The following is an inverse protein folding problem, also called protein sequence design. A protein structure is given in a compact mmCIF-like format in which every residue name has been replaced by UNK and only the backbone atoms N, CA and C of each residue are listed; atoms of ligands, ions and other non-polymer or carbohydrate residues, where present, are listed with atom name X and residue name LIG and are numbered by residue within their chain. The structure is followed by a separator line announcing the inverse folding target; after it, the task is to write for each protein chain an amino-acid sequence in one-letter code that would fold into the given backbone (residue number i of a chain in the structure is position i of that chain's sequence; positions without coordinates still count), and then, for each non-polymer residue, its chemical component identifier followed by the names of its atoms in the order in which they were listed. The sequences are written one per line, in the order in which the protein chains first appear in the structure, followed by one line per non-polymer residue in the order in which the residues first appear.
data_IF_586822281855
#
_entry.id   IF_586822281855
#
_cell.length_a   1.000
_cell.length_b   1.000
_cell.length_c   1.000
_cell.angle_alpha   90.00
_cell.angle_beta   90.00
_cell.angle_gamma   90.00
#
_symmetry.space_group_name_H-M   'P 1'
#
loop_
_entity.id
_entity.type
_entity.pdbx_description
1 polymer ?
#
# COMPACT_ATOMS: atom_id res chain seq x y z
N UNK A 1 -4.21 12.52 0.54
CA UNK A 1 -4.29 11.75 1.42
C UNK A 1 -3.38 10.98 1.52
N UNK A 2 -2.85 10.02 2.77
CA UNK A 2 -2.06 8.67 2.59
C UNK A 2 -3.63 7.99 3.54
N UNK A 3 -3.09 6.64 3.32
CA UNK A 3 -3.56 5.59 3.95
C UNK A 3 -2.13 4.49 4.06
N UNK A 4 -1.95 3.82 5.04
CA UNK A 4 -1.20 2.60 5.43
C UNK A 4 -1.69 1.19 5.71
N UNK A 5 -1.58 0.55 5.00
CA UNK A 5 -1.95 -1.16 5.45
C UNK A 5 -0.28 -2.33 5.86
N UNK A 6 -0.95 -2.86 6.95
CA UNK A 6 0.40 -3.33 7.41
C UNK A 6 0.14 -5.13 7.23
N UNK A 7 0.46 -5.64 6.40
CA UNK A 7 0.07 -7.44 6.57
C UNK A 7 1.15 -7.65 7.62
N UNK A 8 0.67 -8.33 8.85
CA UNK A 8 1.12 -9.49 9.66
C UNK A 8 1.87 -10.98 8.72
N UNK A 9 2.51 -11.53 9.40
CA UNK A 9 2.79 -12.94 9.06
C UNK A 9 1.87 -13.46 8.51
N UNK A 10 0.55 -13.80 9.52
CA UNK A 10 -0.16 -14.39 9.62
C UNK A 10 -1.48 -14.33 8.26
N UNK A 11 -1.24 -12.31 7.83
CA UNK A 11 -2.01 -12.15 7.14
C UNK A 11 -1.98 -12.69 5.65
N UNK A 12 -3.03 -11.94 4.36
CA UNK A 12 -3.06 -12.40 3.32
C UNK A 12 -1.69 -11.47 2.49
N UNK A 13 -0.82 -12.01 1.98
CA UNK A 13 0.11 -11.29 1.38
C UNK A 13 0.56 -10.80 0.14
N UNK A 14 -0.93 -11.20 -1.03
CA UNK A 14 -1.06 -10.38 -2.12
C UNK A 14 -2.15 -9.34 -2.34
N UNK A 15 -1.48 -8.54 -3.09
CA UNK A 15 -2.01 -7.00 -2.55
C UNK A 15 -2.57 -6.75 -4.22
N UNK A 16 -3.77 -5.81 -4.49
CA UNK A 16 -4.47 -5.46 -5.36
C UNK A 16 -4.63 -3.96 -5.65
N UNK A 17 -5.65 -3.60 -7.14
CA UNK A 17 -5.99 -2.67 -7.80
C UNK A 17 -6.87 -2.20 -6.47
N UNK A 18 -7.00 -1.06 -5.75
CA UNK A 18 -7.71 -0.31 -5.45
C UNK A 18 -9.09 -0.07 -5.96
N UNK A 19 -8.70 0.41 -7.29
CA UNK A 19 -9.70 0.92 -7.91
C UNK A 19 -9.23 0.66 -9.45
N UNK A 20 -9.80 0.94 -10.30
CA UNK A 20 -9.64 0.89 -12.11
C UNK A 20 -8.91 1.98 -12.44
N UNK A 21 -7.37 1.16 -12.90
CA UNK A 21 -6.54 2.24 -13.02
C UNK A 21 -5.63 2.03 -14.09
N UNK A 22 -4.37 2.39 -15.12
CA UNK A 22 -3.85 2.43 -15.46
C UNK A 22 -2.12 2.78 -15.11
N UNK A 23 -1.76 1.50 -14.71
CA UNK A 23 -0.22 1.46 -13.98
C UNK A 23 1.04 1.58 -14.56
N UNK A 24 1.84 2.64 -13.81
CA UNK A 24 2.98 2.52 -14.70
C UNK A 24 4.08 1.29 -14.76
N UNK A 25 5.43 1.77 -15.46
CA UNK A 25 6.27 0.54 -15.01
C UNK A 25 6.40 0.68 -13.36
N UNK A 26 6.66 -0.38 -12.50
CA UNK A 26 7.20 -0.87 -11.29
C UNK A 26 8.77 -0.29 -11.06
N UNK A 27 8.83 0.55 -9.93
CA UNK A 27 10.61 1.26 -9.98
C UNK A 27 10.56 0.67 -8.58
N UNK A 28 11.52 -0.72 -8.51
CA UNK A 28 12.41 -0.73 -7.29
C UNK A 28 13.58 -0.28 -6.79
N UNK A 29 13.11 0.21 -5.91
CA UNK A 29 14.21 1.26 -5.24
C UNK A 29 14.82 -0.16 -3.74
N UNK A 30 15.87 -0.21 -4.10
CA UNK A 30 16.52 -1.45 -3.05
C UNK A 30 17.10 -0.43 -1.49
N UNK A 31 16.91 -1.30 -0.43
CA UNK A 31 17.18 -0.60 1.25
C UNK A 31 17.65 -2.19 1.92
N UNK A 32 17.84 -1.60 3.25
CA UNK A 32 17.24 -2.60 3.94
C UNK A 32 16.09 -3.12 4.46
N UNK A 33 15.86 -4.17 5.23
CA UNK A 33 14.47 -4.70 5.51
C UNK A 33 14.52 -4.92 6.96
N UNK A 34 14.47 -3.66 7.88
CA UNK A 34 14.11 -2.91 9.01
C UNK A 34 12.64 -3.80 9.18
N UNK A 35 12.17 -3.80 10.61
CA UNK A 35 11.09 -4.68 10.95
C UNK A 35 9.89 -3.56 10.48
N UNK A 36 8.73 -3.65 10.47
CA UNK A 36 7.61 -2.39 9.95
C UNK A 36 6.52 -3.13 11.16
N UNK A 37 6.84 -3.40 12.56
CA UNK A 37 5.93 -3.77 13.72
C UNK A 37 5.77 -2.05 14.47
N UNK A 38 4.75 -2.18 14.82
CA UNK A 38 3.87 -1.18 15.27
C UNK A 38 5.30 -0.25 16.30
N UNK A 39 6.18 -1.20 17.40
CA UNK A 39 6.98 -1.06 17.81
C UNK A 39 8.06 0.53 17.37
N UNK A 40 8.77 -0.74 16.23
CA UNK A 40 9.80 -0.15 14.97
C UNK A 40 9.61 0.89 14.58
N UNK A 41 8.40 1.34 13.66
CA UNK A 41 7.70 2.27 13.60
C UNK A 41 7.72 3.19 14.11
N UNK A 42 7.01 3.21 15.28
CA UNK A 42 7.06 4.79 16.49
C UNK A 42 8.43 5.00 16.75
N UNK A 43 9.42 4.05 17.15
CA UNK A 43 10.79 4.76 17.22
C UNK A 43 11.21 5.26 15.69
N UNK A 44 11.38 4.64 14.40
CA UNK A 44 11.67 5.39 13.47
C UNK A 44 10.71 5.53 12.41
N UNK A 45 10.20 6.23 11.48
CA UNK A 45 9.19 5.81 10.91
C UNK A 45 9.76 6.30 9.32
N UNK A 46 11.27 6.28 9.46
CA UNK A 46 11.91 6.81 8.21
C UNK A 46 12.34 5.35 7.11
N UNK A 47 12.01 3.99 8.56
CA UNK A 47 11.91 3.06 7.98
C UNK A 47 10.91 2.86 6.70
N UNK A 48 10.06 3.57 6.18
CA UNK A 48 9.32 3.02 5.75
C UNK A 48 9.69 3.76 3.89
N UNK A 49 10.58 4.93 4.05
CA UNK A 49 11.49 5.21 2.96
C UNK A 49 12.72 4.66 2.60
N UNK A 50 13.50 4.12 3.80
CA UNK A 50 14.76 3.36 3.87
C UNK A 50 14.47 1.76 3.63
N UNK A 51 13.45 1.17 3.58
CA UNK A 51 13.57 -0.17 3.32
C UNK A 51 13.58 -0.29 2.19
N UNK A 52 13.60 -1.91 1.33
CA UNK A 52 13.25 -1.85 -0.03
C UNK A 52 11.97 -1.95 -0.33
N UNK A 53 12.01 -1.36 -1.57
CA UNK A 53 10.38 -1.18 -1.57
C UNK A 53 10.21 -0.59 -3.81
N UNK A 54 8.70 -1.20 -3.81
CA UNK A 54 8.33 -1.46 -4.91
C UNK A 54 7.57 0.53 -5.03
N UNK A 55 7.22 1.26 -6.12
CA UNK A 55 6.51 2.39 -6.44
C UNK A 55 6.29 1.40 -7.62
N UNK A 56 4.63 2.61 -7.77
CA UNK A 56 3.93 1.94 -9.27
C UNK A 56 3.48 3.56 -9.05
N UNK A 57 3.12 4.32 -10.20
CA UNK A 57 2.11 4.99 -10.50
C UNK A 57 0.75 4.91 -10.99
N UNK A 58 0.01 4.92 -10.08
CA UNK A 58 -1.43 4.49 -10.88
C UNK A 58 -2.26 6.03 -11.51
N UNK A 59 -2.28 5.96 -12.71
CA UNK A 59 -3.35 6.68 -13.35
C UNK A 59 -4.79 6.36 -13.61
N UNK A 60 -5.72 7.12 -12.44
CA UNK A 60 -7.07 6.88 -12.25
C UNK A 60 -7.72 8.11 -13.08
N UNK A 61 -8.85 8.11 -13.66
CA UNK A 61 -9.84 8.63 -13.95
C UNK A 61 -10.32 9.47 -12.73
N UNK A 62 -11.05 9.13 -11.98
CA UNK A 62 -11.47 9.84 -10.48
C UNK A 62 -10.51 10.11 -9.76
N UNK A 63 -9.38 8.92 -9.40
CA UNK A 63 -8.20 9.70 -8.25
C UNK A 63 -7.16 10.47 -8.82
N UNK A 64 -7.32 10.52 -10.16
CA UNK A 64 -5.62 11.17 -10.72
C UNK A 64 -4.97 10.22 -10.60
N UNK A 65 -3.66 11.43 -10.42
CA UNK A 65 -2.11 10.15 -9.68
C UNK A 65 -2.24 9.81 -8.26
N UNK A 66 -2.22 8.55 -8.06
CA UNK A 66 -2.02 7.57 -6.82
C UNK A 66 -0.31 7.19 -6.86
N UNK A 67 0.05 7.38 -5.86
CA UNK A 67 1.27 6.45 -5.67
C UNK A 67 1.06 5.13 -4.78
N UNK A 68 1.38 3.95 -5.73
CA UNK A 68 1.68 2.51 -4.77
C UNK A 68 2.32 2.18 -4.33
N UNK A 69 2.78 2.04 -3.04
CA UNK A 69 3.91 1.46 -2.61
C UNK A 69 3.80 0.27 -1.65
N UNK A 70 4.97 -0.63 -2.00
CA UNK A 70 5.28 -1.84 -1.64
C UNK A 70 5.73 -1.85 -0.69
N UNK A 71 6.36 -1.85 0.43
CA UNK A 71 7.08 -1.74 1.73
C UNK A 71 7.99 -3.41 2.09
N UNK A 72 8.95 -3.90 1.62
CA UNK A 72 9.17 -5.01 2.16
C UNK A 72 9.71 -4.91 3.57
N UNK A 73 9.35 -5.62 4.81
CA UNK A 73 10.57 -5.80 5.82
C UNK A 73 10.84 -6.82 6.56
N UNK A 74 11.69 -7.34 7.53
CA UNK A 74 12.34 -8.35 7.44
C UNK A 74 11.51 -10.02 7.37
N UNK A 75 12.92 -10.57 6.63
CA UNK A 75 12.25 -11.89 6.28
C UNK A 75 11.87 -11.78 4.29
N UNK A 76 11.11 -10.48 4.39
CA UNK A 76 10.42 -10.69 2.77
C UNK A 76 11.52 -10.98 1.63
N UNK A 77 11.33 -12.07 1.38
CA UNK A 77 12.44 -12.72 -0.25
C UNK A 77 12.11 -11.39 -1.28
N UNK A 78 10.81 -11.33 -1.51
CA UNK A 78 10.75 -10.45 -2.73
C UNK A 78 9.47 -9.69 -2.87
N UNK A 79 9.14 -8.68 -3.51
CA UNK A 79 8.30 -7.92 -4.07
C UNK A 79 7.92 -8.44 -5.58
N UNK A 80 7.34 -9.13 -5.68
CA UNK A 80 6.59 -9.75 -7.18
C UNK A 80 5.68 -8.90 -7.83
N UNK A 81 5.57 -7.93 -8.77
CA UNK A 81 4.16 -8.07 -9.71
C UNK A 81 3.66 -8.23 -10.60
N UNK A 82 2.53 -9.04 -10.58
CA UNK A 82 1.78 -9.59 -11.84
C UNK A 82 1.09 -9.27 -12.78
N UNK A 83 0.81 -8.11 -12.97
CA UNK A 83 0.36 -7.27 -13.65
C UNK A 83 1.18 -6.60 -15.12
N UNK A 84 0.95 -6.54 -16.06
CA UNK A 84 1.64 -5.86 -17.38
C UNK A 84 1.28 -4.06 -17.29
N UNK A 85 2.55 -3.23 -17.29
CA UNK A 85 2.49 -1.92 -17.19
C UNK A 85 1.94 -1.20 -18.43
N UNK A 86 1.27 -0.01 -18.30
CA UNK A 86 0.48 0.74 -19.38
C UNK A 86 -1.00 0.02 -19.86
N UNK A 87 -1.48 -1.02 -19.15
CA UNK A 87 -2.84 -1.52 -19.14
C UNK A 87 -3.26 -1.02 -18.44
N UNK A 88 -4.87 -1.13 -19.02
CA UNK A 88 -5.83 -1.06 -17.49
C UNK A 88 -6.38 -1.90 -17.00
N UNK A 89 -5.99 -2.06 -15.67
CA UNK A 89 -6.13 -2.85 -14.64
C UNK A 89 -7.78 -2.47 -14.12
N UNK A 90 -8.78 -3.32 -13.73
CA UNK A 90 -9.75 -3.41 -13.10
C UNK A 90 -9.59 -3.30 -11.44
N UNK A 91 -10.89 -2.46 -10.83
CA UNK A 91 -10.61 -2.59 -9.10
C UNK A 91 -11.19 -4.20 -8.77
N UNK A 92 -10.39 -4.67 -7.92
CA UNK A 92 -10.04 -5.96 -6.91
C UNK A 92 -9.03 -6.94 -8.18
N UNK A 93 -8.77 -6.30 -8.96
CA UNK A 93 -7.75 -7.42 -9.96
C UNK A 93 -6.00 -7.43 -8.97
N UNK A 94 -5.61 -8.68 -9.52
CA UNK A 94 -4.15 -9.21 -8.66
C UNK A 94 -3.24 -7.61 -9.05
N UNK A 95 -2.34 -7.12 -8.16
CA UNK A 95 -0.93 -6.49 -8.83
C UNK A 95 0.06 -7.15 -8.27
N UNK A 96 0.02 -7.65 -7.52
CA UNK A 96 1.07 -8.80 -6.93
C UNK A 96 1.24 -9.20 -5.56
N UNK A 97 2.48 -9.82 -4.89
CA UNK A 97 2.47 -10.01 -3.96
C UNK A 97 3.61 -10.29 -3.28
N UNK A 98 3.80 -10.48 -1.79
CA UNK A 98 5.13 -10.36 -0.74
C UNK A 98 5.57 -11.76 -0.83
N UNK A 99 6.87 -12.42 -0.74
CA UNK A 99 7.25 -13.28 -0.26
C UNK A 99 6.72 -13.34 0.75
N UNK A 100 6.84 -14.69 1.44
CA UNK A 100 6.87 -14.90 3.26
C UNK A 100 7.88 -13.56 3.85
N UNK A 101 7.05 -12.84 5.33
CA UNK A 101 7.28 -12.07 6.13
C UNK A 101 6.19 -10.64 6.10
N UNK A 102 7.23 -9.88 7.05
CA UNK A 102 6.13 -8.52 7.40
C UNK A 102 6.29 -7.67 6.59
N UNK A 103 4.84 -6.97 6.18
CA UNK A 103 4.77 -6.13 4.69
C UNK A 103 4.08 -4.95 5.00
N UNK A 104 4.17 -3.83 4.30
CA UNK A 104 3.50 -2.55 4.32
C UNK A 104 3.56 -2.23 2.73
N UNK A 105 1.79 -1.98 2.45
CA UNK A 105 1.07 -0.74 1.94
C UNK A 105 0.80 0.33 2.12
N UNK A 106 1.27 1.63 1.26
CA UNK A 106 1.27 3.00 1.13
C UNK A 106 0.38 3.07 0.36
N UNK A 107 -0.73 3.86 0.23
CA UNK A 107 -1.50 4.64 -1.05
C UNK A 107 -1.16 6.36 -0.86
N UNK A 108 -0.21 7.05 -1.84
CA UNK A 108 -0.34 8.53 -1.80
C UNK A 108 -1.34 8.85 -2.84
N UNK A 109 -2.06 9.84 -2.25
CA UNK A 109 -3.17 10.63 -3.19
C UNK A 109 -2.67 11.88 -3.44
N UNK A 110 -3.17 12.77 -4.62
CA UNK A 110 -3.34 14.03 -4.37
C UNK A 110 -4.31 14.34 -3.62
N UNK A 111 -3.52 15.83 -3.30
CA UNK A 111 -4.61 16.68 -2.53
C UNK A 111 -6.13 16.71 -2.79
N UNK A 112 -7.14 17.00 -1.54
CA UNK A 112 -8.36 17.02 -2.61
C UNK A 112 -8.97 15.68 -3.43
N UNK A 113 -8.23 14.75 -3.41
CA UNK A 113 -8.56 13.82 -4.40
C UNK A 113 -9.82 12.44 -3.88
N UNK A 114 -9.31 12.05 -2.11
CA UNK A 114 -9.62 11.26 -1.81
C UNK A 114 -10.42 12.14 -0.15
N UNK A 115 -11.80 11.30 0.09
CA UNK A 115 -12.77 11.39 1.50
C UNK A 115 -11.98 10.20 1.66
N UNK A 116 -11.74 9.74 3.26
CA UNK A 116 -11.65 8.46 3.66
C UNK A 116 -12.68 8.34 4.51
N UNK A 117 -13.14 7.03 4.74
CA UNK A 117 -13.81 6.40 5.56
C UNK A 117 -13.69 7.26 7.01
N UNK A 118 -14.48 7.44 7.69
CA UNK A 118 -15.11 8.11 8.89
C UNK A 118 -14.52 7.24 10.00
N UNK A 119 -14.81 5.93 9.68
CA UNK A 119 -14.30 4.87 11.15
C UNK A 119 -12.15 4.97 11.02
N UNK A 120 -11.96 5.16 9.44
CA UNK A 120 -11.09 4.82 9.96
C UNK A 120 -10.30 6.11 10.10
N UNK A 121 -11.16 7.62 9.82
CA UNK A 121 -10.35 8.36 10.41
C UNK A 121 -10.38 8.59 11.41
N UNK A 122 -11.24 8.29 12.17
CA UNK A 122 -11.50 8.22 14.18
C UNK A 122 -10.34 7.48 14.53
N UNK A 123 -10.28 6.10 14.44
CA UNK A 123 -9.15 4.86 14.47
C UNK A 123 -7.91 5.42 14.57
N UNK A 124 -7.86 6.24 13.69
CA UNK A 124 -6.36 6.74 12.73
C UNK A 124 -5.85 8.27 14.58
N UNK A 125 -7.22 8.93 14.53
CA UNK A 125 -7.03 10.04 15.68
C UNK A 125 -6.28 9.59 17.13
N UNK A 126 -6.90 8.13 16.96
CA UNK A 126 -6.89 7.95 18.54
C UNK A 126 -6.10 6.60 18.60
N UNK A 127 -5.05 6.28 17.44
CA UNK A 127 -3.84 5.69 17.04
C UNK A 127 -4.00 4.17 17.17
N UNK A 128 -5.67 3.78 16.92
CA UNK A 128 -5.62 2.49 17.05
C UNK A 128 -5.49 1.55 15.20
N UNK A 129 -4.99 0.83 15.22
CA UNK A 129 -5.14 0.00 13.97
C UNK A 129 -5.88 -0.66 13.60
N UNK A 130 -6.65 -0.20 12.67
CA UNK A 130 -7.93 -0.84 11.90
C UNK A 130 -7.45 -2.22 11.22
N UNK A 131 -8.57 -3.69 11.77
CA UNK A 131 -8.21 -4.88 10.89
C UNK A 131 -9.41 -3.86 9.45
N UNK A 132 -8.25 -4.52 8.32
CA UNK A 132 -8.62 -4.16 6.98
C UNK A 132 -9.27 -5.22 6.36
N UNK A 133 -10.52 -5.74 5.79
CA UNK A 133 -10.62 -6.83 5.09
C UNK A 133 -10.45 -6.41 3.84
N UNK A 134 -10.15 -7.87 2.53
CA UNK A 134 -10.41 -7.25 1.14
C UNK A 134 -11.55 -6.87 1.14
N UNK A 135 -11.35 -6.04 -0.05
CA UNK A 135 -12.72 -5.23 -0.46
C UNK A 135 -13.83 -4.40 0.58
N UNK A 136 -13.11 -4.03 1.68
CA UNK A 136 -14.15 -2.82 2.44
C UNK A 136 -13.92 -1.79 2.33
N UNK A 137 -14.26 -0.76 2.14
CA UNK A 137 -13.81 0.20 1.92
C UNK A 137 -12.54 1.31 2.56
N UNK A 138 -11.96 2.18 1.70
CA UNK A 138 -11.37 2.69 2.67
C UNK A 138 -11.70 4.81 2.31
N UNK A 139 -12.77 4.77 1.84
CA UNK A 139 -12.76 5.88 1.55
C UNK A 139 -13.66 5.98 0.19
N UNK A 140 -13.68 7.37 -0.55
CA UNK A 140 -14.35 7.88 -1.75
C UNK A 140 -13.94 8.34 -2.12
N UNK A 141 -13.75 8.88 -4.13
CA UNK A 141 -13.20 9.91 -4.59
C UNK A 141 -13.96 11.50 -4.82
N UNK A 142 -12.94 12.33 -4.42
CA UNK A 142 -13.98 13.92 -4.62
C UNK A 142 -14.49 14.04 -5.59
#
# INVERSE_FOLDING_TARGET
GLVMARLCPVDYHRFHFPFSCIASQPKLINGPLYSVNPIALRKNISILSENKRMITELTSAVFGKVLYIEVGATYVGSIEQTFTSGKMNEKGEEKGFFSFGGSSLILLFEKDRIEFDADLVESSKNHIETRGLLGQSLGRAL
#
